data_IF_253919352347
#
_entry.id   IF_253919352347
#
_cell.length_a   1.000
_cell.length_b   1.000
_cell.length_c   1.000
_cell.angle_alpha   90.00
_cell.angle_beta   90.00
_cell.angle_gamma   90.00
#
_symmetry.space_group_name_H-M   'P 1'
#
loop_
_entity.id
_entity.type
_entity.pdbx_description
1 polymer ?
#
# COMPACT_ATOMS: atom_id res chain seq x y z
N UNK A 1 -28.66 45.21 41.30
CA UNK A 1 -27.47 44.26 40.90
C UNK A 1 -28.14 43.24 40.73
N UNK A 2 -27.87 42.36 39.24
CA UNK A 2 -27.90 41.48 38.31
C UNK A 2 -26.78 40.60 38.56
N UNK A 3 -26.81 39.40 39.36
CA UNK A 3 -25.67 38.33 38.92
C UNK A 3 -25.75 37.74 37.46
N UNK A 4 -24.66 38.29 36.89
CA UNK A 4 -24.07 37.53 35.46
C UNK A 4 -24.14 36.21 35.80
N UNK A 5 -24.58 35.31 35.01
CA UNK A 5 -24.17 33.59 35.13
C UNK A 5 -23.54 33.53 34.31
N UNK A 6 -22.38 33.45 34.42
CA UNK A 6 -21.39 33.34 33.29
C UNK A 6 -21.46 31.70 33.17
N UNK A 7 -21.51 31.34 31.98
CA UNK A 7 -21.94 29.39 31.76
C UNK A 7 -20.56 28.83 32.12
N UNK A 8 -20.32 27.76 32.59
CA UNK A 8 -20.00 26.70 33.20
C UNK A 8 -19.21 26.18 32.10
N UNK A 9 -17.58 26.28 32.09
CA UNK A 9 -16.61 25.98 31.02
C UNK A 9 -16.88 24.33 30.94
N UNK A 10 -17.76 23.76 30.24
CA UNK A 10 -18.01 22.61 29.91
C UNK A 10 -16.50 21.70 29.76
N UNK A 11 -16.33 20.21 30.93
CA UNK A 11 -15.32 19.98 31.03
C UNK A 11 -14.40 19.56 29.30
N UNK A 12 -13.16 19.93 28.93
CA UNK A 12 -12.56 19.15 28.32
C UNK A 12 -12.54 17.95 28.52
N UNK A 13 -12.90 17.22 27.33
CA UNK A 13 -12.58 15.54 27.54
C UNK A 13 -11.27 15.20 27.88
N UNK A 14 -11.33 14.17 28.87
CA UNK A 14 -9.60 13.39 28.93
C UNK A 14 -9.21 13.16 27.73
N UNK A 15 -7.95 12.82 27.72
CA UNK A 15 -7.49 12.21 26.63
C UNK A 15 -7.66 11.09 26.79
N UNK A 16 -8.13 10.27 27.45
CA UNK A 16 -8.72 8.74 27.78
C UNK A 16 -9.44 8.70 26.93
N UNK A 17 -10.75 10.10 27.00
CA UNK A 17 -11.87 9.76 26.83
C UNK A 17 -12.01 9.87 25.17
N UNK A 18 -11.24 11.12 24.47
CA UNK A 18 -11.00 11.32 23.11
C UNK A 18 -10.31 10.13 22.95
N UNK A 19 -9.23 9.56 22.99
CA UNK A 19 -8.29 8.19 22.48
C UNK A 19 -9.88 6.99 22.34
N UNK A 20 -10.64 6.68 23.00
CA UNK A 20 -11.51 5.39 23.43
C UNK A 20 -12.93 6.18 22.37
N UNK A 21 -12.59 6.82 21.97
CA UNK A 21 -13.81 7.09 20.69
C UNK A 21 -13.18 6.53 19.33
N UNK A 22 -11.99 6.62 19.03
CA UNK A 22 -11.57 6.19 17.95
C UNK A 22 -11.57 4.57 17.82
N UNK A 23 -12.69 3.88 17.98
CA UNK A 23 -13.13 2.20 17.79
C UNK A 23 -12.46 2.08 16.69
N UNK A 24 -11.94 0.80 16.36
CA UNK A 24 -11.73 0.15 14.63
C UNK A 24 -13.20 -0.08 14.44
N UNK A 25 -14.46 0.13 14.52
CA UNK A 25 -15.75 0.13 13.72
C UNK A 25 -15.84 1.50 13.50
N UNK A 26 -15.56 2.27 14.49
CA UNK A 26 -16.11 4.10 14.10
C UNK A 26 -15.22 4.56 13.53
N UNK A 27 -13.92 4.11 13.51
CA UNK A 27 -12.91 4.50 11.96
C UNK A 27 -13.33 3.93 10.86
N UNK A 28 -13.70 2.65 10.33
CA UNK A 28 -14.48 1.94 9.73
C UNK A 28 -15.14 2.54 9.00
N UNK A 29 -16.21 2.97 9.23
CA UNK A 29 -17.54 3.68 9.70
C UNK A 29 -17.29 5.20 8.72
N UNK A 30 -16.39 5.52 9.88
CA UNK A 30 -15.61 7.26 9.15
C UNK A 30 -14.87 7.00 8.01
N UNK A 31 -14.26 6.27 8.08
CA UNK A 31 -12.98 5.87 6.51
C UNK A 31 -14.01 5.83 5.48
N UNK A 32 -14.98 4.63 5.75
CA UNK A 32 -16.31 4.53 4.21
C UNK A 32 -16.97 5.57 3.81
N UNK A 33 -17.40 6.38 5.34
CA UNK A 33 -18.06 8.22 4.59
C UNK A 33 -16.90 8.80 4.17
N UNK A 34 -15.75 8.73 4.58
CA UNK A 34 -14.90 9.36 4.06
C UNK A 34 -14.30 9.22 2.39
N UNK A 35 -14.36 8.04 2.12
CA UNK A 35 -14.43 7.20 0.82
C UNK A 35 -15.46 7.82 -0.48
N UNK A 36 -16.69 7.61 0.23
CA UNK A 36 -17.58 8.32 -0.37
C UNK A 36 -17.89 9.85 -0.66
N UNK A 37 -17.82 10.36 0.25
CA UNK A 37 -16.94 12.31 0.48
C UNK A 37 -16.55 12.28 -0.79
N UNK A 38 -15.55 11.30 -1.16
CA UNK A 38 -14.19 12.01 -2.09
C UNK A 38 -14.24 11.33 -3.19
N UNK A 39 -15.05 10.48 -3.19
CA UNK A 39 -15.91 10.33 -4.41
C UNK A 39 -16.86 9.52 -5.01
N UNK A 40 -17.63 10.90 -4.96
CA UNK A 40 -19.09 10.57 -4.93
C UNK A 40 -20.10 9.96 -5.72
N UNK A 41 -19.53 10.26 -7.33
CA UNK A 41 -19.41 10.31 -9.01
C UNK A 41 -19.49 8.34 -8.92
N UNK A 42 -18.27 8.47 -8.46
CA UNK A 42 -18.07 6.41 -8.53
C UNK A 42 -19.03 5.78 -7.75
N UNK A 43 -19.21 6.23 -6.58
CA UNK A 43 -19.98 5.80 -5.63
C UNK A 43 -21.42 5.43 -6.20
N UNK A 44 -22.03 6.67 -6.19
CA UNK A 44 -23.49 6.90 -6.86
C UNK A 44 -23.83 7.31 -8.33
N UNK A 45 -23.06 7.89 -9.10
CA UNK A 45 -23.15 8.37 -10.12
C UNK A 45 -22.77 7.04 -11.47
N UNK A 46 -22.53 7.44 -12.47
CA UNK A 46 -22.32 6.64 -13.93
C UNK A 46 -20.51 7.14 -13.57
N UNK A 47 -19.49 8.13 -12.44
CA UNK A 47 -18.45 8.32 -12.79
C UNK A 47 -17.78 7.24 -13.37
N UNK A 48 -16.27 6.85 -13.48
CA UNK A 48 -15.27 5.61 -13.32
C UNK A 48 -14.03 6.32 -13.15
N UNK A 49 -12.50 5.79 -12.69
CA UNK A 49 -11.58 5.91 -12.77
C UNK A 49 -11.02 6.28 -14.28
N UNK A 50 -11.21 6.44 -15.21
CA UNK A 50 -10.89 6.42 -16.62
C UNK A 50 -10.08 7.31 -16.63
N UNK A 51 -9.03 6.98 -16.28
CA UNK A 51 -7.70 8.10 -16.20
C UNK A 51 -6.44 6.97 -16.32
N UNK A 52 -5.47 7.50 -17.81
CA UNK A 52 -4.29 6.37 -18.24
C UNK A 52 -4.63 5.20 -17.91
N UNK A 53 -3.80 4.32 -17.40
CA UNK A 53 -3.76 3.00 -17.56
C UNK A 53 -4.86 2.11 -17.01
N UNK A 54 -5.63 2.96 -16.44
CA UNK A 54 -6.80 2.71 -16.04
C UNK A 54 -7.74 2.37 -17.41
N UNK A 55 -8.07 3.77 -18.20
CA UNK A 55 -8.86 3.19 -19.47
C UNK A 55 -8.45 2.33 -20.28
N UNK A 56 -6.85 2.18 -20.65
CA UNK A 56 -6.55 1.57 -21.75
C UNK A 56 -5.87 0.02 -21.60
N UNK A 57 -5.62 0.10 -20.59
CA UNK A 57 -5.05 -1.48 -19.90
C UNK A 57 -5.52 -2.23 -19.11
N UNK A 58 -6.39 -1.16 -17.80
CA UNK A 58 -7.07 -1.94 -16.85
C UNK A 58 -8.67 -2.32 -17.04
N UNK A 59 -9.12 -1.56 -17.65
CA UNK A 59 -10.84 -1.47 -17.95
C UNK A 59 -10.66 -2.76 -18.94
N UNK A 60 -10.21 -2.60 -20.47
CA UNK A 60 -10.17 -3.82 -21.17
C UNK A 60 -10.04 -5.15 -20.94
N UNK A 61 -8.65 -5.37 -19.76
CA UNK A 61 -8.80 -6.27 -19.28
C UNK A 61 -9.55 -7.12 -18.25
N UNK A 62 -10.07 -6.18 -17.57
CA UNK A 62 -11.58 -6.87 -16.89
C UNK A 62 -12.91 -6.66 -17.79
N UNK A 63 -12.98 -5.83 -18.49
CA UNK A 63 -14.02 -6.52 -19.39
C UNK A 63 -14.21 -7.35 -20.16
N UNK A 64 -13.08 -8.19 -20.31
CA UNK A 64 -13.14 -9.42 -21.40
C UNK A 64 -13.09 -10.51 -19.94
N UNK A 65 -12.71 -10.43 -19.24
CA UNK A 65 -12.90 -11.46 -17.87
C UNK A 65 -14.23 -11.14 -17.84
N UNK A 66 -15.08 -10.24 -17.43
CA UNK A 66 -16.49 -10.07 -16.95
C UNK A 66 -17.18 -10.11 -18.80
N UNK A 67 -17.00 -10.65 -19.40
CA UNK A 67 -17.84 -10.93 -20.89
C UNK A 67 -17.39 -12.50 -20.92
N UNK A 68 -16.27 -12.49 -20.78
CA UNK A 68 -16.19 -14.40 -20.82
C UNK A 68 -16.68 -15.14 -19.18
N UNK A 69 -16.64 -14.53 -18.65
CA UNK A 69 -17.67 -14.99 -17.42
C UNK A 69 -18.96 -15.46 -17.76
N UNK A 70 -19.85 -14.11 -18.31
CA UNK A 70 -21.14 -14.85 -18.64
C UNK A 70 -21.42 -15.23 -19.93
N UNK A 71 -20.03 -15.25 -20.61
CA UNK A 71 -20.13 -16.27 -21.91
C UNK A 71 -20.00 -17.86 -21.72
N UNK A 72 -19.76 -18.10 -20.14
CA UNK A 72 -19.57 -19.45 -19.87
C UNK A 72 -18.35 -20.04 -19.42
N UNK A 73 -17.50 -18.78 -19.66
CA UNK A 73 -16.23 -19.07 -19.43
C UNK A 73 -15.26 -18.59 -18.32
N UNK A 74 -15.57 -18.90 -17.17
CA UNK A 74 -15.75 -18.21 -15.95
C UNK A 74 -14.02 -17.69 -15.50
N UNK A 75 -12.97 -18.74 -16.28
CA UNK A 75 -11.36 -18.66 -16.08
C UNK A 75 -11.12 -18.56 -17.87
N UNK A 76 -11.08 -17.51 -18.20
CA UNK A 76 -10.34 -17.29 -19.70
C UNK A 76 -8.77 -17.56 -19.95
N UNK A 77 -8.44 -18.61 -20.26
CA UNK A 77 -7.23 -18.84 -20.89
C UNK A 77 -6.59 -18.02 -21.75
N UNK A 78 -7.42 -17.27 -22.80
CA UNK A 78 -7.25 -16.56 -23.65
C UNK A 78 -7.77 -15.45 -24.29
N UNK A 79 -6.47 -14.39 -24.80
CA UNK A 79 -7.96 -13.25 -24.79
C UNK A 79 -7.35 -12.95 -26.44
N UNK A 80 -8.65 -12.65 -27.15
CA UNK A 80 -8.11 -12.58 -28.62
C UNK A 80 -8.23 -11.51 -29.22
N UNK A 81 -8.62 -10.47 -28.25
CA UNK A 81 -8.28 -9.11 -28.55
C UNK A 81 -7.30 -8.20 -28.17
N UNK A 82 -6.19 -8.91 -27.62
CA UNK A 82 -5.37 -8.00 -27.60
C UNK A 82 -4.12 -8.47 -28.13
N UNK A 83 -3.44 -7.79 -28.66
CA UNK A 83 -1.77 -8.07 -29.23
C UNK A 83 -2.27 -8.88 -30.50
N UNK A 84 -2.84 -9.27 -31.24
CA UNK A 84 -3.58 -10.03 -32.07
C UNK A 84 -3.51 -11.55 -31.38
N UNK A 85 -4.31 -11.59 -30.01
CA UNK A 85 -4.30 -12.83 -29.42
C UNK A 85 -3.33 -12.79 -28.33
N UNK A 86 -3.63 -13.48 -27.14
CA UNK A 86 -2.71 -13.22 -25.84
C UNK A 86 -3.34 -14.33 -24.77
N UNK A 87 -2.12 -14.77 -23.99
CA UNK A 87 -3.05 -15.95 -22.82
C UNK A 87 -3.40 -14.52 -21.71
N UNK A 88 -4.41 -15.29 -21.63
CA UNK A 88 -4.99 -14.24 -20.57
C UNK A 88 -5.00 -14.57 -18.87
N UNK A 89 -4.97 -16.04 -18.70
CA UNK A 89 -4.90 -16.58 -16.94
C UNK A 89 -3.75 -16.11 -16.42
N UNK A 90 -2.81 -16.59 -17.63
CA UNK A 90 -1.03 -16.52 -17.32
C UNK A 90 -0.49 -15.35 -17.02
N UNK A 91 -1.55 -13.96 -17.85
CA UNK A 91 -0.44 -12.92 -17.04
C UNK A 91 -1.01 -12.62 -15.79
N UNK A 92 -0.18 -12.86 -15.09
CA UNK A 92 -0.27 -12.55 -13.38
C UNK A 92 -1.56 -11.33 -13.29
N UNK A 93 -0.93 -10.51 -13.55
CA UNK A 93 -1.48 -8.99 -13.46
C UNK A 93 -3.07 -9.30 -13.56
N UNK A 94 -3.91 -9.84 -14.50
CA UNK A 94 -5.38 -9.89 -14.97
C UNK A 94 -6.44 -10.17 -14.19
N UNK A 95 -6.18 -10.61 -12.50
CA UNK A 95 -6.53 -10.75 -11.63
C UNK A 95 -7.53 -12.29 -11.49
N UNK A 96 -7.37 -12.97 -13.02
CA UNK A 96 -8.00 -13.95 -12.60
C UNK A 96 -8.79 -15.38 -11.82
N UNK A 97 -7.89 -15.35 -10.88
CA UNK A 97 -7.83 -16.33 -9.93
C UNK A 97 -7.97 -15.45 -8.86
N UNK A 98 -8.45 -14.02 -8.31
CA UNK A 98 -8.17 -12.99 -7.14
C UNK A 98 -9.69 -13.41 -6.67
N UNK A 99 -10.15 -13.83 -5.64
CA UNK A 99 -11.51 -14.49 -5.18
C UNK A 99 -12.72 -13.13 -5.45
N UNK A 100 -11.99 -11.95 -4.90
CA UNK A 100 -12.97 -10.79 -5.13
C UNK A 100 -13.05 -10.45 -6.24
N UNK A 101 -12.58 -10.50 -7.30
CA UNK A 101 -12.86 -10.27 -9.10
C UNK A 101 -14.17 -10.39 -9.14
N UNK A 102 -15.27 -11.56 -7.80
CA UNK A 102 -16.15 -12.14 -8.05
C UNK A 102 -17.21 -11.03 -7.88
N UNK A 103 -17.17 -9.67 -7.27
CA UNK A 103 -17.29 -8.14 -7.34
C UNK A 103 -18.19 -7.50 -8.86
N UNK A 104 -16.67 -7.73 -9.68
CA UNK A 104 -17.04 -6.69 -10.81
C UNK A 104 -17.66 -7.78 -11.56
N UNK A 105 -17.58 -8.97 -11.18
CA UNK A 105 -17.56 -10.25 -12.32
C UNK A 105 -19.80 -10.37 -12.27
N UNK A 106 -19.63 -10.11 -11.35
CA UNK A 106 -21.56 -10.27 -10.67
C UNK A 106 -22.09 -9.05 -10.55
N UNK A 107 -21.58 -7.52 -11.04
CA UNK A 107 -22.21 -6.47 -10.84
C UNK A 107 -21.42 -5.47 -11.83
N UNK A 108 -22.51 -4.52 -12.30
CA UNK A 108 -22.42 -4.06 -14.03
C UNK A 108 -21.42 -2.90 -13.77
N UNK A 109 -20.49 -3.18 -15.03
CA UNK A 109 -19.39 -2.14 -15.44
C UNK A 109 -19.55 -1.11 -15.73
N UNK A 110 -19.68 0.36 -15.83
CA UNK A 110 -17.57 0.47 -15.31
C UNK A 110 -18.14 0.39 -13.67
N UNK A 111 -19.21 0.93 -12.87
CA UNK A 111 -19.42 0.93 -11.90
C UNK A 111 -18.64 0.15 -10.72
N UNK A 112 -18.79 -1.28 -10.89
CA UNK A 112 -18.21 -1.81 -9.83
C UNK A 112 -17.13 -1.98 -10.15
N UNK A 113 -15.99 -1.36 -10.58
CA UNK A 113 -14.77 -1.77 -10.97
C UNK A 113 -13.87 -0.32 -9.98
N UNK A 114 -15.08 0.74 -10.35
CA UNK A 114 -14.29 1.81 -9.41
C UNK A 114 -14.73 1.74 -7.90
N UNK A 115 -15.84 1.19 -7.24
CA UNK A 115 -16.16 0.49 -6.15
C UNK A 115 -15.41 -0.49 -5.51
N UNK A 116 -14.60 -1.27 -6.27
CA UNK A 116 -13.86 -2.67 -6.03
C UNK A 116 -12.99 -1.31 -5.13
N UNK A 117 -12.09 -0.40 -6.32
CA UNK A 117 -10.97 0.08 -6.01
C UNK A 117 -11.29 0.87 -4.53
N UNK A 118 -12.15 1.20 -4.24
CA UNK A 118 -12.57 2.49 -2.86
C UNK A 118 -12.72 0.91 -2.24
N UNK A 119 -13.05 -0.37 -2.48
CA UNK A 119 -13.00 -1.39 -0.94
C UNK A 119 -11.85 -1.59 -0.53
N UNK A 120 -10.82 -2.17 -1.80
CA UNK A 120 -9.13 -1.80 -1.16
C UNK A 120 -8.63 -1.04 -0.34
N UNK A 121 -9.06 -0.04 -1.06
CA UNK A 121 -8.58 1.32 -0.64
C UNK A 121 -9.27 1.64 1.11
N UNK A 122 -10.09 0.95 1.26
CA UNK A 122 -11.24 0.99 2.84
C UNK A 122 -9.79 -0.03 3.92
N UNK A 123 -9.80 -1.69 2.48
CA UNK A 123 -9.22 -2.33 3.47
C UNK A 123 -8.06 -2.23 3.91
N UNK A 124 -6.98 -1.32 3.19
CA UNK A 124 -5.31 -0.88 3.36
C UNK A 124 -5.86 -0.01 4.37
N UNK A 125 -6.52 1.11 4.26
CA UNK A 125 -6.67 1.70 5.55
C UNK A 125 -6.96 1.32 7.13
N UNK A 126 -8.02 0.04 6.88
CA UNK A 126 -8.11 -0.75 8.18
C UNK A 126 -7.29 -1.74 8.23
N UNK A 127 -6.56 -2.03 7.03
CA UNK A 127 -5.05 -2.71 8.03
C UNK A 127 -3.77 -2.07 8.79
N UNK A 128 -3.88 -0.59 8.01
CA UNK A 128 -2.83 0.18 8.58
C UNK A 128 -3.69 0.60 10.12
N UNK A 129 -4.28 0.98 10.26
CA UNK A 129 -5.14 1.22 11.51
C UNK A 129 -4.65 0.21 12.62
N UNK A 130 -4.96 -1.11 12.11
CA UNK A 130 -5.25 -2.46 12.87
C UNK A 130 -3.42 -2.52 13.15
N UNK A 131 -2.20 -2.32 12.41
CA UNK A 131 -1.11 -2.68 12.14
C UNK A 131 -0.55 -1.38 13.16
N UNK A 132 -0.89 -0.32 12.99
CA UNK A 132 -0.34 0.47 13.59
C UNK A 132 -0.78 0.79 15.39
N UNK A 133 -2.15 0.74 15.53
CA UNK A 133 -2.17 -0.12 16.85
C UNK A 133 -2.09 -0.47 17.83
N UNK A 134 -1.25 -1.40 16.64
CA UNK A 134 -0.32 -2.63 17.53
C UNK A 134 1.03 -2.50 18.05
N UNK A 135 1.35 -1.27 17.14
CA UNK A 135 2.57 -0.56 17.54
C UNK A 135 2.73 0.61 18.30
N UNK A 136 1.81 1.45 18.55
CA UNK A 136 1.57 2.70 19.31
C UNK A 136 0.47 2.67 20.82
N UNK A 137 -0.23 1.50 20.73
CA UNK A 137 -1.38 1.15 21.57
C UNK A 137 -2.17 2.62 21.76
N UNK A 138 -2.35 3.27 21.04
CA UNK A 138 -3.00 4.81 20.75
C UNK A 138 -4.08 4.68 19.42
N UNK A 139 -5.43 4.54 20.05
CA UNK A 139 -6.60 4.56 18.99
C UNK A 139 -6.78 5.77 17.80
N UNK A 140 -6.30 7.04 18.05
CA UNK A 140 -6.69 8.64 17.42
C UNK A 140 -4.90 8.24 16.47
N UNK A 141 -3.79 8.12 17.44
CA UNK A 141 -2.46 7.68 16.25
C UNK A 141 -2.67 6.53 15.30
N UNK A 142 -3.28 5.44 15.48
CA UNK A 142 -3.55 4.22 14.67
C UNK A 142 -4.93 4.71 13.52
N UNK A 143 -5.72 5.50 13.76
CA UNK A 143 -6.67 6.45 12.69
C UNK A 143 -5.70 7.26 11.99
N UNK A 144 -5.00 8.23 12.34
CA UNK A 144 -4.13 9.00 11.34
C UNK A 144 -3.04 8.73 11.05
N UNK A 145 -2.86 7.29 11.39
CA UNK A 145 -2.28 6.07 10.32
C UNK A 145 -2.77 5.84 9.16
N UNK A 146 -3.85 5.33 9.67
CA UNK A 146 -5.15 4.99 8.53
C UNK A 146 -5.60 5.59 7.37
N UNK A 147 -5.71 7.24 7.77
CA UNK A 147 -5.94 8.21 7.12
C UNK A 147 -4.96 8.54 5.79
N UNK A 148 -3.27 8.42 6.44
CA UNK A 148 -2.73 9.30 5.99
C UNK A 148 -2.27 8.05 4.86
N UNK A 149 -2.68 6.71 5.17
CA UNK A 149 -2.10 5.45 4.17
C UNK A 149 -2.76 5.68 2.94
N UNK A 150 -4.38 5.84 3.38
CA UNK A 150 -5.28 5.83 2.21
C UNK A 150 -5.33 7.24 1.22
N UNK A 151 -5.11 8.48 1.68
CA UNK A 151 -5.42 9.58 1.24
C UNK A 151 -3.91 10.14 1.22
N UNK A 152 -3.00 9.52 0.93
CA UNK A 152 -1.40 9.96 0.32
C UNK A 152 -1.55 10.07 -1.06
N UNK A 153 -0.71 10.87 -1.95
CA UNK A 153 -0.89 10.90 -3.18
C UNK A 153 -0.50 10.04 -3.90
N UNK A 154 0.41 8.92 -3.62
CA UNK A 154 0.93 7.30 -4.06
C UNK A 154 0.29 7.11 -4.28
N UNK A 155 -0.73 6.62 -3.12
CA UNK A 155 -1.95 5.60 -2.99
C UNK A 155 -3.22 5.83 -4.00
N UNK A 156 -3.19 6.99 -3.81
CA UNK A 156 -4.56 7.55 -4.76
C UNK A 156 -4.23 7.64 -6.36
N UNK A 157 -2.78 7.94 -6.49
CA UNK A 157 -2.26 7.72 -7.97
C UNK A 157 -2.08 6.38 -8.46
N UNK A 158 -2.14 5.45 -7.33
CA UNK A 158 -2.23 3.93 -7.94
C UNK A 158 -3.80 3.36 -8.76
N UNK A 159 -4.57 4.01 -8.01
CA UNK A 159 -6.01 3.52 -8.61
C UNK A 159 -6.28 3.57 -10.32
N UNK A 160 -5.67 4.14 -10.93
CA UNK A 160 -5.03 4.10 -12.33
C UNK A 160 -5.06 2.18 -12.71
N UNK A 161 -4.57 1.39 -11.57
CA UNK A 161 -4.08 0.06 -11.88
C UNK A 161 -5.30 -0.46 -10.65
N UNK A 162 -6.06 -1.36 -10.87
CA UNK A 162 -6.56 -1.74 -10.27
C UNK A 162 -6.17 -3.18 -9.44
N UNK A 163 -5.54 -4.05 -10.08
CA UNK A 163 -4.55 -4.60 -9.21
C UNK A 163 -3.44 -4.23 -8.28
N UNK A 164 -3.04 -2.85 -8.51
CA UNK A 164 -2.42 -2.39 -7.70
C UNK A 164 -3.21 -1.65 -6.29
N UNK A 165 -4.24 -1.19 -6.49
CA UNK A 165 -5.02 -1.29 -4.77
C UNK A 165 -5.70 -2.57 -4.20
N UNK A 166 -5.70 -3.64 -5.19
CA UNK A 166 -5.35 -5.00 -4.29
C UNK A 166 -4.02 -5.05 -3.52
N UNK A 167 -2.89 -4.69 -4.42
CA UNK A 167 -1.61 -4.98 -3.60
C UNK A 167 -1.61 -4.43 -2.47
N UNK A 168 -1.61 -2.97 -2.61
CA UNK A 168 -1.57 -1.94 -1.34
C UNK A 168 -2.50 -2.21 -0.17
N UNK A 169 -3.86 -2.67 -0.75
CA UNK A 169 -5.06 -2.78 0.40
C UNK A 169 -4.63 -3.81 1.18
N UNK A 170 -3.84 -5.04 1.11
CA UNK A 170 -3.59 -6.48 1.71
C UNK A 170 -2.28 -6.13 2.24
N UNK A 171 -1.47 -5.34 1.57
CA UNK A 171 -0.25 -5.06 2.80
C UNK A 171 -0.05 -4.71 3.82
N UNK A 172 -0.89 -3.79 5.01
CA UNK A 172 -0.76 -3.75 5.89
C UNK A 172 -1.12 -5.20 6.42
N UNK A 173 -2.39 -6.15 6.05
CA UNK A 173 -2.30 -7.25 6.37
C UNK A 173 -1.59 -8.21 6.54
N UNK A 174 -0.45 -8.43 5.29
CA UNK A 174 0.29 -9.14 5.02
C UNK A 174 1.31 -8.56 6.00
N UNK A 175 1.66 -7.63 6.51
CA UNK A 175 2.69 -7.09 7.76
C UNK A 175 2.33 -7.77 8.93
N UNK A 176 1.28 -7.31 9.40
CA UNK A 176 0.16 -7.88 10.53
C UNK A 176 0.27 -8.97 11.06
N UNK A 177 -0.23 -9.71 9.83
CA UNK A 177 -0.68 -11.26 10.17
C UNK A 177 0.92 -12.18 9.80
N UNK A 178 1.71 -11.61 9.34
CA UNK A 178 3.12 -12.57 9.47
C UNK A 178 3.55 -12.40 10.16
N UNK A 179 3.68 -11.13 11.10
CA UNK A 179 3.93 -10.96 12.24
C UNK A 179 3.55 -11.86 13.56
N UNK A 180 1.99 -11.54 13.07
CA UNK A 180 1.50 -12.78 14.19
C UNK A 180 1.50 -14.34 14.18
N UNK A 181 1.78 -14.81 12.85
CA UNK A 181 2.35 -16.04 12.76
C UNK A 181 3.58 -16.12 13.37
N UNK A 182 4.89 -15.66 13.16
CA UNK A 182 5.98 -15.91 13.77
C UNK A 182 6.32 -15.29 15.21
N UNK A 183 4.69 -15.43 15.60
CA UNK A 183 5.06 -14.98 17.08
C UNK A 183 4.50 -16.10 17.96
N UNK A 184 2.75 -16.88 17.09
CA UNK A 184 2.11 -17.71 17.40
C UNK A 184 2.32 -18.91 16.89
N UNK A 185 2.36 -18.95 15.76
CA UNK A 185 2.71 -20.00 14.87
C UNK A 185 1.33 -20.58 14.83
N UNK A 186 1.09 -22.22 14.31
CA UNK A 186 0.07 -22.69 14.14
C UNK A 186 -1.10 -21.83 13.43
N UNK A 187 -2.77 -22.04 13.97
CA UNK A 187 -3.25 -21.25 13.08
C UNK A 187 -3.03 -19.88 12.52
N UNK A 188 -2.12 -19.27 13.59
CA UNK A 188 -2.15 -17.61 12.69
C UNK A 188 -1.36 -17.81 11.48
N UNK A 189 -0.21 -18.75 11.26
CA UNK A 189 0.45 -19.52 10.12
C UNK A 189 -0.70 -19.33 8.49
N UNK A 190 -1.58 -20.25 9.24
CA UNK A 190 -3.01 -20.29 7.87
C UNK A 190 -3.15 -19.16 7.90
N UNK A 191 -3.76 -18.30 8.51
CA UNK A 191 -4.33 -17.10 8.20
C UNK A 191 -3.41 -16.17 7.54
N UNK A 192 -1.58 -16.20 7.72
CA UNK A 192 -1.14 -15.48 7.32
C UNK A 192 -0.58 -15.44 5.81
N UNK A 193 -0.73 -16.93 5.56
CA UNK A 193 -0.49 -17.60 4.00
C UNK A 193 -1.85 -17.31 3.44
N UNK A 194 -3.02 -17.08 3.44
CA UNK A 194 -4.19 -17.02 2.98
C UNK A 194 -4.27 -15.34 3.05
N UNK A 195 -3.96 -14.52 3.41
CA UNK A 195 -4.16 -13.01 3.39
C UNK A 195 -2.87 -13.01 2.31
N UNK A 196 -1.70 -13.79 2.82
CA UNK A 196 -0.68 -12.95 1.74
C UNK A 196 -1.04 -14.07 0.14
N UNK A 197 -1.48 -14.93 0.31
CA UNK A 197 -2.09 -15.28 -1.47
C UNK A 197 -2.67 -13.99 -1.65
N UNK A 198 -3.54 -13.36 -1.35
CA UNK A 198 -4.57 -12.52 -1.91
C UNK A 198 -3.99 -11.57 -2.10
N UNK A 199 -2.97 -11.30 -1.76
CA UNK A 199 -1.92 -9.99 -2.15
C UNK A 199 -0.81 -10.81 -3.18
N UNK A 200 -0.48 -11.49 -3.60
CA UNK A 200 -0.07 -12.50 -4.61
C UNK A 200 -1.19 -12.92 -5.76
N UNK A 201 -2.21 -12.92 -5.48
CA UNK A 201 -3.00 -13.19 -6.79
C UNK A 201 -3.43 -11.51 -7.25
N UNK A 202 -3.06 -10.64 -6.59
CA UNK A 202 -3.04 -8.49 -7.26
C UNK A 202 -2.16 -8.93 -8.67
N UNK A 203 -1.14 -10.12 -8.69
CA UNK A 203 -0.57 -9.82 -10.22
C UNK A 203 0.79 -8.60 -9.99
N UNK A 204 1.17 -7.85 -9.20
CA UNK A 204 2.01 -6.97 -9.01
C UNK A 204 3.42 -7.22 -8.11
N UNK A 205 4.16 -7.87 -9.23
CA UNK A 205 5.46 -8.27 -8.08
C UNK A 205 6.25 -7.72 -7.85
N UNK A 206 6.55 -6.42 -8.02
CA UNK A 206 6.98 -5.09 -7.58
C UNK A 206 7.17 -5.04 -6.29
N UNK A 207 5.31 -4.60 -5.65
CA UNK A 207 5.05 -4.74 -4.29
C UNK A 207 4.72 -5.65 -3.57
N UNK A 208 4.55 -6.82 -4.09
CA UNK A 208 4.86 -7.96 -3.50
C UNK A 208 6.07 -8.31 -3.00
N UNK A 209 7.17 -8.38 -3.51
CA UNK A 209 8.38 -8.13 -3.52
C UNK A 209 8.73 -7.11 -2.28
N UNK A 210 8.52 -6.04 -2.70
CA UNK A 210 9.01 -4.81 -1.68
C UNK A 210 7.83 -5.28 -0.29
N UNK A 211 6.77 -5.72 -0.10
CA UNK A 211 6.00 -5.97 0.75
C UNK A 211 7.05 -7.17 1.51
N UNK A 212 7.33 -8.23 1.07
CA UNK A 212 8.46 -9.29 1.76
C UNK A 212 9.85 -8.47 2.38
N UNK A 213 10.38 -7.96 1.58
CA UNK A 213 11.69 -7.09 2.39
C UNK A 213 11.11 -6.15 3.31
N UNK A 214 9.66 -5.51 3.65
CA UNK A 214 9.77 -4.69 4.53
C UNK A 214 9.20 -5.64 5.51
N UNK A 215 8.57 -6.66 5.39
CA UNK A 215 7.80 -7.95 6.22
C UNK A 215 9.59 -8.39 6.89
N UNK A 216 10.66 -9.39 6.58
CA UNK A 216 11.38 -9.54 6.58
C UNK A 216 12.33 -8.19 7.56
N UNK A 217 12.44 -7.21 6.94
CA UNK A 217 12.74 -6.01 7.85
C UNK A 217 12.50 -6.16 9.33
N UNK A 218 10.96 -5.63 9.68
CA UNK A 218 10.89 -6.11 10.65
C UNK A 218 10.78 -6.89 11.44
N UNK A 219 10.72 -8.24 11.36
CA UNK A 219 10.97 -9.60 11.51
C UNK A 219 12.78 -9.43 11.91
N UNK A 220 13.46 -9.21 11.24
CA UNK A 220 14.73 -8.96 11.71
C UNK A 220 14.71 -7.96 13.16
N UNK A 221 14.34 -6.81 12.72
CA UNK A 221 14.05 -5.70 14.26
C UNK A 221 13.88 -6.61 15.77
N UNK A 222 12.33 -7.40 15.21
CA UNK A 222 11.62 -8.09 16.59
C UNK A 222 12.77 -9.25 16.87
N UNK A 223 13.47 -9.74 16.32
CA UNK A 223 14.83 -10.75 16.52
C UNK A 223 16.18 -10.08 17.09
N UNK A 224 16.27 -8.86 16.62
CA UNK A 224 17.55 -7.98 17.33
C UNK A 224 17.09 -7.12 18.50
N UNK A 225 15.53 -7.30 19.22
CA UNK A 225 14.92 -6.44 19.97
C UNK A 225 14.70 -7.78 21.03
N UNK A 226 14.70 -8.78 20.74
CA UNK A 226 14.32 -10.17 21.84
C UNK A 226 15.78 -10.82 22.39
N UNK A 227 16.51 -10.81 21.17
CA UNK A 227 18.39 -11.09 21.62
C UNK A 227 18.22 -12.75 22.07
N UNK A 228 17.19 -13.72 21.91
CA UNK A 228 16.65 -15.00 21.82
C UNK A 228 16.80 -15.70 20.60
N UNK A 229 18.27 -16.73 20.48
CA UNK A 229 17.81 -17.73 19.72
C UNK A 229 16.86 -18.19 19.25
N UNK A 230 16.43 -19.42 20.51
CA UNK A 230 15.43 -19.85 20.21
C UNK A 230 14.62 -19.36 19.32
N UNK A 231 13.59 -18.12 19.98
CA UNK A 231 12.99 -16.88 19.15
C UNK A 231 12.94 -17.07 17.91
N UNK A 232 14.35 -16.46 17.26
CA UNK A 232 14.82 -16.55 15.86
C UNK A 232 15.05 -17.30 14.80
N UNK A 233 15.27 -19.01 15.56
CA UNK A 233 15.15 -20.06 14.64
C UNK A 233 13.46 -20.73 14.27
N UNK A 234 12.50 -20.20 15.47
CA UNK A 234 10.92 -20.73 15.62
C UNK A 234 10.60 -19.26 14.58
N UNK A 235 11.27 -18.38 14.63
CA UNK A 235 10.51 -17.26 13.90
C UNK A 235 10.48 -17.89 12.61
N UNK A 236 12.06 -18.01 11.74
CA UNK A 236 12.27 -18.19 10.85
C UNK A 236 11.94 -19.31 10.13
N UNK A 237 11.55 -20.40 10.98
CA UNK A 237 10.65 -21.62 10.29
C UNK A 237 9.30 -21.43 9.96
N UNK A 238 8.32 -20.19 11.13
CA UNK A 238 7.48 -20.36 10.86
C UNK A 238 6.97 -19.15 9.76
N UNK A 239 7.84 -18.60 9.12
CA UNK A 239 8.04 -17.46 7.99
C UNK A 239 8.19 -18.31 7.19
N UNK A 240 8.90 -19.01 6.57
CA UNK A 240 9.35 -20.29 5.88
C UNK A 240 8.08 -21.31 5.45
N UNK A 241 7.83 -21.45 6.49
CA UNK A 241 6.42 -22.33 6.69
C UNK A 241 4.95 -21.47 5.93
N UNK A 242 5.30 -20.14 6.23
CA UNK A 242 4.14 -19.33 5.39
C UNK A 242 4.11 -18.94 4.52
N UNK A 243 5.59 -19.13 3.73
CA UNK A 243 5.88 -18.68 2.08
C UNK A 243 5.75 -20.24 1.56
N UNK A 244 6.19 -20.91 2.21
CA UNK A 244 5.52 -22.45 1.33
C UNK A 244 4.45 -22.90 1.11
N UNK A 245 3.24 -21.83 2.06
CA UNK A 245 2.51 -22.09 1.60
C UNK A 245 1.39 -21.22 0.85
N UNK A 246 1.88 -19.93 0.73
CA UNK A 246 2.10 -19.11 -0.29
C UNK A 246 1.89 -19.56 -1.85
N UNK A 247 3.02 -19.84 -1.55
CA UNK A 247 3.68 -20.62 -2.90
C UNK A 247 2.57 -21.45 -3.64
N UNK A 248 2.48 -22.63 -2.55
CA UNK A 248 1.59 -23.71 -2.79
C UNK A 248 0.23 -23.00 -3.14
N UNK A 249 -0.67 -22.01 -2.57
CA UNK A 249 -1.66 -21.92 -2.96
C UNK A 249 -1.79 -20.89 -4.22
N UNK A 250 -0.54 -20.25 -4.41
CA UNK A 250 -0.92 -19.23 -5.49
C UNK A 250 -0.33 -20.21 -6.64
N UNK A 251 0.27 -21.35 -6.81
CA UNK A 251 0.83 -22.08 -7.91
C UNK A 251 0.06 -22.53 -9.24
N UNK A 252 -1.46 -22.42 -8.64
CA UNK A 252 -2.25 -22.03 -9.88
C UNK A 252 -2.02 -21.14 -11.16
N UNK A 253 -2.03 -19.99 -10.28
CA UNK A 253 -1.53 -18.44 -11.09
C UNK A 253 -0.16 -18.86 -11.49
N UNK A 254 1.00 -18.84 -10.76
CA UNK A 254 2.03 -18.84 -10.89
C UNK A 254 2.88 -19.92 -11.51
N UNK A 255 2.57 -21.12 -11.95
CA UNK A 255 2.97 -21.67 -12.76
C UNK A 255 2.61 -21.10 -14.19
N UNK A 256 1.92 -20.98 -14.87
CA UNK A 256 1.61 -20.51 -16.25
C UNK A 256 2.40 -18.84 -16.15
N UNK A 257 2.47 -18.72 -15.30
CA UNK A 257 2.80 -17.12 -15.84
C UNK A 257 4.04 -17.25 -15.57
N UNK A 258 5.20 -18.35 -14.89
CA UNK A 258 6.25 -18.70 -15.07
C UNK A 258 6.83 -19.45 -16.91
N UNK A 259 5.62 -20.32 -17.24
CA UNK A 259 6.10 -20.56 -18.27
C UNK A 259 5.72 -19.55 -19.33
N UNK A 260 4.96 -18.58 -18.87
CA UNK A 260 4.02 -17.21 -19.81
C UNK A 260 5.81 -16.36 -20.00
N UNK A 261 6.51 -16.23 -18.83
CA UNK A 261 7.59 -15.61 -19.12
C UNK A 261 9.07 -16.18 -19.54
N UNK A 262 8.85 -17.68 -19.49
CA UNK A 262 10.18 -18.22 -19.97
C UNK A 262 9.72 -18.17 -21.98
N UNK A 263 8.72 -18.07 -22.15
CA UNK A 263 8.22 -18.13 -23.49
C UNK A 263 8.48 -16.43 -24.07
N UNK A 264 8.38 -15.37 -23.19
CA UNK A 264 8.74 -13.62 -23.75
C UNK A 264 10.13 -13.52 -24.29
N UNK A 265 9.86 -12.72 -25.28
CA UNK A 265 10.87 -12.01 -25.48
C UNK A 265 10.97 -10.81 -24.42
N UNK A 266 10.28 -10.39 -23.56
CA UNK A 266 10.44 -9.79 -22.27
C UNK A 266 11.69 -9.35 -21.74
N UNK A 267 12.85 -8.28 -22.81
CA UNK A 267 14.38 -8.67 -21.62
C UNK A 267 14.26 -8.32 -20.32
N UNK A 268 14.63 -9.07 -19.62
CA UNK A 268 14.81 -8.46 -18.14
C UNK A 268 15.61 -7.41 -18.22
N UNK A 269 15.40 -6.61 -18.49
CA UNK A 269 16.47 -5.31 -18.55
C UNK A 269 15.87 -4.13 -17.60
N UNK A 270 16.54 -3.40 -16.66
CA UNK A 270 16.65 -2.84 -16.38
C UNK A 270 16.33 -1.23 -17.24
N UNK A 271 15.32 -0.75 -17.93
CA UNK A 271 14.52 0.26 -18.87
C UNK A 271 14.75 1.45 -17.66
N UNK A 272 15.35 2.16 -16.86
CA UNK A 272 15.15 2.65 -15.97
C UNK A 272 14.81 4.01 -16.09
N UNK A 273 15.43 4.53 -16.68
CA UNK A 273 15.74 5.78 -16.60
C UNK A 273 14.48 7.07 -17.10
N UNK A 274 13.45 6.44 -17.65
CA UNK A 274 12.46 7.49 -18.01
C UNK A 274 11.25 7.71 -16.46
N UNK A 275 11.43 6.54 -15.65
CA UNK A 275 10.17 6.47 -14.43
C UNK A 275 10.97 6.51 -13.25
N UNK A 276 12.30 7.43 -12.89
CA UNK A 276 13.13 7.75 -11.82
C UNK A 276 12.27 9.23 -11.49
N UNK A 277 12.51 9.48 -9.85
CA UNK A 277 11.94 10.59 -9.35
C UNK A 277 13.44 11.43 -9.45
N UNK A 278 12.57 12.60 -10.26
CA UNK A 278 14.17 13.55 -10.25
C UNK A 278 14.50 14.48 -9.30
N UNK A 279 15.81 14.93 -8.65
CA UNK A 279 16.02 15.59 -7.15
C UNK A 279 15.09 16.71 -6.76
N UNK A 280 14.35 17.45 -7.65
CA UNK A 280 13.13 18.42 -7.31
C UNK A 280 11.72 17.75 -6.37
N UNK A 281 11.57 16.30 -7.31
CA UNK A 281 10.76 15.12 -6.95
C UNK A 281 10.59 15.30 -5.64
N UNK A 282 11.60 15.69 -4.46
CA UNK A 282 11.66 15.85 -2.96
C UNK A 282 10.38 16.40 -2.56
N UNK A 283 10.41 17.84 -3.54
CA UNK A 283 9.50 18.69 -2.91
C UNK A 283 7.84 18.00 -3.13
N UNK A 284 7.91 17.33 -3.85
CA UNK A 284 6.48 16.50 -3.98
C UNK A 284 5.67 16.29 -2.59
N UNK A 285 6.46 16.06 -2.38
CA UNK A 285 5.83 15.24 -0.66
C UNK A 285 5.59 16.46 0.41
N UNK A 286 5.98 17.40 0.51
CA UNK A 286 5.58 18.70 1.19
C UNK A 286 4.40 19.35 0.29
N UNK A 287 4.52 19.46 -0.87
CA UNK A 287 3.54 20.24 -1.57
C UNK A 287 3.35 19.31 -3.43
N UNK A 288 1.59 19.09 -2.80
CA UNK A 288 1.11 18.51 -3.98
C UNK A 288 1.56 18.92 -5.60
N UNK A 289 1.17 17.98 -6.50
CA UNK A 289 1.89 18.55 -7.75
C UNK A 289 3.26 19.21 -8.22
N UNK A 290 4.15 19.27 -6.97
CA UNK A 290 5.52 19.88 -7.29
C UNK A 290 6.16 20.06 -8.55
N UNK A 291 6.24 21.43 -9.21
CA UNK A 291 6.81 20.93 -10.69
C UNK A 291 6.35 19.87 -11.68
N UNK A 292 5.14 19.74 -11.36
CA UNK A 292 4.31 19.16 -12.52
C UNK A 292 3.67 19.95 -13.07
N UNK A 293 3.44 19.52 -14.45
CA UNK A 293 3.06 20.44 -16.06
C UNK A 293 1.54 19.49 -15.89
N UNK A 294 0.21 20.20 -16.47
CA UNK A 294 -0.64 19.91 -16.54
C UNK A 294 -0.22 19.74 -18.37
N UNK A 295 -0.85 18.31 -18.99
CA UNK A 295 -1.45 18.23 -20.27
C UNK A 295 -2.48 18.81 -20.86
N UNK A 296 -2.93 18.99 -21.87
CA UNK A 296 -3.71 19.58 -22.44
C UNK A 296 -5.41 18.72 -22.16
N UNK A 297 -4.78 17.22 -22.05
CA UNK A 297 -6.19 16.50 -21.68
C UNK A 297 -6.47 16.92 -20.30
N UNK A 298 -5.79 17.16 -19.57
CA UNK A 298 -5.84 17.45 -17.81
C UNK A 298 -4.81 16.88 -17.35
N UNK A 299 -4.18 16.13 -17.14
CA UNK A 299 -3.58 15.23 -16.64
C UNK A 299 -2.16 15.73 -16.65
N UNK A 300 -1.98 15.36 -14.67
CA UNK A 300 -0.74 15.84 -14.71
C UNK A 300 0.07 14.86 -14.63
N UNK A 301 1.69 15.46 -14.68
CA UNK A 301 2.98 14.84 -15.24
C UNK A 301 3.95 15.30 -14.45
N UNK A 302 5.25 15.07 -13.81
CA UNK A 302 6.05 15.46 -13.24
C UNK A 302 7.78 15.07 -14.37
N UNK A 303 8.16 16.10 -15.06
CA UNK A 303 9.64 16.20 -15.54
C UNK A 303 10.69 15.07 -14.96
N UNK A 304 10.96 13.91 -16.01
CA UNK A 304 11.27 13.08 -15.71
C UNK A 304 10.83 11.60 -15.67
N UNK A 305 9.81 11.56 -14.89
CA UNK A 305 9.02 10.53 -14.68
C UNK A 305 7.39 10.97 -15.24
N UNK A 306 6.41 10.44 -15.61
CA UNK A 306 5.35 10.62 -15.80
C UNK A 306 4.29 9.27 -15.63
N UNK A 307 4.53 8.24 -14.85
CA UNK A 307 3.87 7.18 -13.94
C UNK A 307 3.20 7.41 -12.87
N UNK A 308 3.82 8.39 -12.16
CA UNK A 308 3.00 8.58 -10.22
C UNK A 308 3.22 10.22 -10.60
N UNK A 309 1.96 11.12 -10.86
CA UNK A 309 2.08 12.53 -11.10
C UNK A 309 1.83 13.23 -9.48
N UNK A 310 1.68 12.28 -8.36
CA UNK A 310 1.54 13.30 -6.93
C UNK A 310 1.91 11.69 -6.29
N UNK A 311 3.08 11.93 -5.72
CA UNK A 311 3.23 11.09 -4.26
C UNK A 311 3.25 12.17 -2.72
N UNK A 312 2.59 13.07 -2.96
CA UNK A 312 2.52 14.11 -1.69
C UNK A 312 1.76 13.41 -0.73
N UNK A 313 2.66 13.23 0.38
CA UNK A 313 2.24 12.37 1.85
C UNK A 313 1.38 13.54 3.00
N UNK A 314 1.29 14.39 2.33
CA UNK A 314 0.74 15.76 3.41
C UNK A 314 1.47 16.11 4.38
N UNK A 315 1.83 17.61 4.75
CA UNK A 315 2.92 18.03 5.50
C UNK A 315 2.89 17.98 7.24
N UNK A 316 1.47 17.19 7.38
CA UNK A 316 1.25 17.02 8.85
C UNK A 316 2.12 15.74 9.49
N UNK A 317 1.50 14.96 8.60
CA UNK A 317 1.81 13.62 8.32
C UNK A 317 3.42 13.66 8.10
N UNK A 318 4.15 14.25 7.13
CA UNK A 318 5.37 14.64 7.24
C UNK A 318 6.19 15.14 8.60
N UNK A 319 5.81 15.93 9.23
CA UNK A 319 5.77 16.44 10.37
C UNK A 319 5.81 15.39 11.48
N UNK A 320 4.56 14.69 11.63
CA UNK A 320 4.59 13.46 12.99
C UNK A 320 5.73 12.38 12.28
N UNK A 321 5.87 12.01 10.90
CA UNK A 321 6.54 10.89 11.08
C UNK A 321 8.05 11.17 11.15
N UNK A 322 8.40 12.55 10.99
CA UNK A 322 10.06 13.20 11.49
C UNK A 322 10.27 13.19 12.80
N UNK A 323 8.91 13.73 13.85
CA UNK A 323 8.92 13.31 14.85
C UNK A 323 9.14 11.90 15.68
N UNK A 324 8.29 11.15 14.91
CA UNK A 324 8.61 9.82 15.25
C UNK A 324 9.40 8.77 14.82
N UNK A 325 10.24 9.58 13.95
CA UNK A 325 11.94 9.12 14.07
C UNK A 325 12.44 9.47 14.31
N UNK A 326 12.72 10.71 15.26
CA UNK A 326 13.86 11.31 15.96
C UNK A 326 13.17 10.85 17.18
N UNK A 327 12.37 10.83 17.95
CA UNK A 327 11.80 10.90 19.39
C UNK A 327 11.34 9.75 19.52
N UNK A 328 10.88 8.40 18.53
CA UNK A 328 10.59 7.39 19.02
C UNK A 328 11.70 6.65 19.68
N UNK A 329 12.60 6.57 19.15
CA UNK A 329 14.30 6.29 19.67
C UNK A 329 13.70 4.61 20.15
N UNK A 330 13.50 3.79 19.55
CA UNK A 330 13.23 2.38 19.26
C UNK A 330 14.06 1.91 17.83
N UNK A 331 14.43 0.75 18.12
CA UNK A 331 15.26 -0.05 16.60
C UNK A 331 14.33 0.37 15.84
N UNK A 332 12.82 -0.23 16.01
CA UNK A 332 11.87 -0.49 15.58
C UNK A 332 11.49 1.18 14.71
N UNK A 333 11.63 2.31 15.12
CA UNK A 333 11.27 3.70 14.44
C UNK A 333 12.63 3.73 13.66
N UNK A 334 13.69 3.55 14.22
CA UNK A 334 14.97 3.92 13.18
C UNK A 334 15.17 2.85 12.00
N UNK A 335 14.99 1.59 12.05
CA UNK A 335 14.31 0.53 11.01
C UNK A 335 13.41 1.12 9.82
N UNK A 336 12.47 1.75 10.51
CA UNK A 336 11.09 2.43 9.91
C UNK A 336 12.08 3.37 8.97
N UNK A 337 12.70 4.49 9.45
CA UNK A 337 13.37 5.73 8.81
C UNK A 337 14.35 5.09 8.33
N UNK A 338 15.03 4.33 8.16
CA UNK A 338 16.06 3.89 7.41
C UNK A 338 15.25 3.35 6.25
N UNK A 339 13.93 2.30 6.41
CA UNK A 339 13.40 1.99 5.33
C UNK A 339 12.90 3.32 4.42
N UNK A 340 12.44 4.26 5.15
CA UNK A 340 12.08 5.38 4.44
C UNK A 340 12.82 6.03 3.45
N UNK A 341 14.32 6.72 3.93
CA UNK A 341 15.45 6.96 3.09
C UNK A 341 15.71 6.41 2.43
N UNK A 342 16.01 4.89 2.13
CA UNK A 342 16.30 3.61 1.34
C UNK A 342 15.83 3.78 0.27
N UNK A 343 14.10 3.94 0.77
CA UNK A 343 12.99 4.09 -0.63
C UNK A 343 13.24 5.11 -1.30
N UNK A 344 13.32 6.68 -1.02
CA UNK A 344 13.67 7.84 -1.59
C UNK A 344 15.06 7.70 -2.27
N UNK A 345 16.02 7.15 -1.92
CA UNK A 345 17.41 6.72 -2.45
C UNK A 345 17.21 6.11 -4.16
N UNK A 346 16.40 4.96 -3.83
CA UNK A 346 16.00 3.83 -4.98
C UNK A 346 14.84 4.67 -5.53
N UNK A 347 13.98 5.51 -4.90
CA UNK A 347 13.13 6.00 -6.03
C UNK A 347 13.71 6.93 -7.42
N UNK A 348 14.75 7.58 -6.73
CA UNK A 348 16.01 8.55 -7.24
C UNK A 348 16.59 8.11 -8.45
N UNK A 349 16.31 6.79 -9.19
CA UNK A 349 17.00 5.75 -9.73
C UNK A 349 18.37 6.17 -10.35
N UNK A 350 18.72 6.12 -10.77
CA UNK A 350 20.51 6.69 -11.27
C UNK A 350 20.60 7.78 -10.70
N UNK A 351 19.68 9.12 -10.78
CA UNK A 351 19.82 10.37 -10.07
C UNK A 351 20.37 9.86 -8.30
N UNK A 352 20.04 8.59 -7.78
CA UNK A 352 20.21 8.43 -6.27
C UNK A 352 21.54 7.59 -6.32
N UNK A 353 22.36 7.08 -7.37
CA UNK A 353 23.16 6.17 -7.53
C UNK A 353 22.97 4.73 -7.07
N UNK A 354 22.81 4.82 -5.70
CA UNK A 354 22.64 3.30 -5.38
C UNK A 354 21.63 2.39 -6.40
N UNK A 355 20.54 3.17 -6.80
CA UNK A 355 20.23 2.10 -8.09
C UNK A 355 21.34 1.78 -9.46
N UNK A 356 21.71 2.30 -9.52
CA UNK A 356 22.70 1.94 -10.79
C UNK A 356 23.92 0.58 -10.45
N UNK A 357 24.69 1.24 -8.82
CA UNK A 357 24.92 0.18 -8.42
C UNK A 357 24.50 -1.37 -7.78
N UNK A 358 23.24 -1.40 -7.42
CA UNK A 358 21.98 -2.64 -6.95
C UNK A 358 21.87 -3.40 -8.88
N UNK A 359 21.73 -2.32 -9.87
CA UNK A 359 21.71 -2.69 -10.96
C UNK A 359 23.19 -3.88 -11.44
N UNK A 360 23.94 -2.87 -11.23
CA UNK A 360 25.63 -4.09 -11.70
C UNK A 360 25.98 -4.69 -10.92
N UNK A 361 25.33 -4.66 -9.76
CA UNK A 361 25.83 -6.14 -9.10
C UNK A 361 24.74 -7.10 -9.06
N UNK A 362 23.63 -6.76 -9.35
CA UNK A 362 22.48 -7.71 -9.27
C UNK A 362 21.57 -7.27 -10.49
N UNK A 363 21.76 -7.74 -11.52
CA UNK A 363 21.39 -7.89 -12.44
C UNK A 363 20.17 -8.34 -12.82
N UNK A 364 19.64 -9.65 -12.04
CA UNK A 364 18.57 -10.08 -11.78
C UNK A 364 17.05 -9.39 -11.54
N UNK A 365 17.70 -8.48 -10.46
CA UNK A 365 16.80 -7.57 -9.37
C UNK A 365 15.83 -6.29 -10.58
N UNK A 366 16.07 -6.32 -11.75
CA UNK A 366 15.80 -5.68 -12.87
C UNK A 366 14.52 -5.58 -13.22
N UNK A 367 13.30 -6.61 -12.51
CA UNK A 367 11.62 -6.64 -12.75
C UNK A 367 11.66 -5.78 -12.31
N UNK A 368 11.51 -5.02 -11.66
CA UNK A 368 11.28 -3.55 -10.71
C UNK A 368 12.00 -2.23 -11.81
N UNK A 369 11.55 -2.27 -13.40
CA UNK A 369 11.76 -1.43 -14.13
C UNK A 369 11.55 0.07 -14.11
N UNK A 370 10.90 0.39 -12.98
CA UNK A 370 10.40 2.39 -12.81
C UNK A 370 10.59 2.06 -11.14
N UNK A 371 11.77 3.19 -10.82
CA UNK A 371 11.87 3.20 -9.77
C UNK A 371 11.24 4.32 -9.18
N UNK A 372 10.27 5.21 -9.58
CA UNK A 372 9.68 5.75 -8.41
C UNK A 372 8.84 4.56 -7.69
N UNK A 373 8.39 3.83 -7.97
CA UNK A 373 7.64 2.83 -7.61
C UNK A 373 8.77 2.27 -6.03
N UNK A 374 9.93 2.33 -5.90
CA UNK A 374 10.21 2.35 -4.37
C UNK A 374 9.70 3.00 -3.51
N UNK A 375 8.96 4.40 -3.59
CA UNK A 375 7.95 5.04 -2.92
C UNK A 375 7.06 4.13 -2.22
N UNK A 376 6.93 2.85 -2.46
CA UNK A 376 5.75 2.21 -2.00
C UNK A 376 6.21 1.75 -0.25
N UNK A 377 7.57 1.68 -0.29
CA UNK A 377 7.60 1.01 1.54
C UNK A 377 7.86 2.65 2.02
N UNK A 378 8.35 4.20 1.45
CA UNK A 378 8.05 4.88 1.96
C UNK A 378 6.31 5.46 2.63
N UNK A 379 5.41 4.82 1.44
CA UNK A 379 3.75 5.29 2.14
C UNK A 379 3.77 4.18 2.55
N UNK A 380 4.16 3.09 3.04
CA UNK A 380 3.89 1.73 4.03
C UNK A 380 4.53 2.64 5.48
N UNK A 381 5.83 3.31 5.48
CA UNK A 381 6.17 3.29 6.64
C UNK A 381 6.25 4.90 7.06
N UNK A 382 5.92 5.73 6.88
CA UNK A 382 5.35 6.84 6.92
C UNK A 382 4.29 7.16 8.17
N UNK A 383 2.85 6.28 7.65
CA UNK A 383 1.79 6.17 8.57
C UNK A 383 2.27 5.69 9.91
N UNK A 384 3.17 4.72 9.87
CA UNK A 384 3.70 4.28 11.34
C UNK A 384 4.80 4.81 11.52
N UNK A 385 5.83 5.85 11.75
CA UNK A 385 6.00 6.72 11.79
C UNK A 385 5.45 7.86 12.60
N UNK A 386 4.89 8.45 11.60
CA UNK A 386 3.46 9.31 12.36
C UNK A 386 2.60 8.99 13.45
N UNK A 387 2.26 7.57 13.44
CA UNK A 387 1.53 7.17 14.51
C UNK A 387 2.86 7.69 15.91
N UNK A 388 3.43 6.34 15.89
CA UNK A 388 4.63 7.30 17.07
C UNK A 388 4.59 8.70 16.79
N UNK A 389 5.45 9.61 16.32
CA UNK A 389 5.40 11.24 16.47
C UNK A 389 3.98 11.60 17.22
N UNK A 390 2.64 10.97 16.90
CA UNK A 390 1.56 11.15 17.52
C UNK A 390 1.38 11.22 18.68
N UNK A 391 1.71 9.60 19.20
CA UNK A 391 1.96 9.16 20.50
C UNK A 391 2.77 10.00 21.05
N UNK A 392 4.29 10.43 20.91
CA UNK A 392 4.84 10.99 21.38
C UNK A 392 4.31 12.54 22.13
N UNK A 393 3.75 13.40 21.03
CA UNK A 393 3.08 14.28 21.28
C UNK A 393 2.04 14.37 22.44
N UNK A 394 1.00 13.37 22.32
CA UNK A 394 0.08 12.86 23.21
C UNK A 394 0.36 12.76 24.56
N UNK A 395 1.85 12.23 24.68
CA UNK A 395 1.96 12.20 25.85
C UNK A 395 3.12 12.94 26.82
N UNK A 396 3.47 13.97 26.23
CA UNK A 396 4.07 15.56 26.53
C UNK A 396 2.96 16.06 27.22
N UNK A 397 3.95 15.84 28.48
CA UNK A 397 2.96 17.34 29.65
C UNK A 397 2.87 18.53 28.85
N UNK A 398 1.27 19.01 28.99
CA UNK A 398 1.57 20.59 28.44
C UNK A 398 2.76 21.61 29.75
N UNK A 399 3.09 22.05 28.81
CA UNK A 399 4.56 23.48 29.53
C UNK A 399 3.70 23.58 30.99
N UNK A 400 3.68 23.72 32.45
CA UNK A 400 3.20 24.05 32.69
C UNK A 400 2.91 25.39 32.54
N UNK A 401 1.89 26.48 32.41
CA UNK A 401 1.83 27.78 32.64
C UNK A 401 2.57 28.59 33.19
N UNK A 402 3.20 29.20 33.35
CA UNK A 402 4.71 29.65 33.81
C UNK A 402 3.68 31.40 34.13
#
# INVERSE_FOLDING_TARGET
>A
MSAENTPADSPKPSRQALDAWFTPLRFGIGLAIALVVAFPDVVFGSGAFFHQDYGVLGYPVIHHHHHSFWSGDPIPLWNPYSNCGAPFMAQWGTMTLYPFSLFYLLLPLPWSLGVFCLIHLWLGGMGMYRLAHRRVDLRFAATLAGLIFVFNGFTLSCIQWPNYMIALGWLPWVALTVERACERGGRAIAIAAVVATLQMLSGVPEFIFMTWVIVVALQAVAIIEKRDRSFALLAGRRLAATVLLVTGLSAAQLLPFFELLSLSQRHNGFAAEKWAMPWHGVGNFFVPLFHCAKTYTGTFFQWGQSLIATYYLGLGAMTLATIGAFRGRTKETTALAGIAILSVILAMGENGYLYGLIKDLFPRLGFVRYPIKFLMPLVFVTPLLAAHGARWFMNRKPPLAA
#
